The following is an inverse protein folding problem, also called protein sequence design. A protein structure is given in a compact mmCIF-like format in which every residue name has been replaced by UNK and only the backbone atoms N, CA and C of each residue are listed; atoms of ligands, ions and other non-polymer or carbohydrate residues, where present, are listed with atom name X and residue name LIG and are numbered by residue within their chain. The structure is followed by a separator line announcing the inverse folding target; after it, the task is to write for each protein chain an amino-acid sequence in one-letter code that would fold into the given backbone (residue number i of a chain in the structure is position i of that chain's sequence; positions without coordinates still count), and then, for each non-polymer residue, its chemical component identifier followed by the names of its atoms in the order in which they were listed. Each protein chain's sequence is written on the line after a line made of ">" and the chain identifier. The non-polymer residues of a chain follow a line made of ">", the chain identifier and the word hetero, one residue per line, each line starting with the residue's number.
data_IF_063579647952
#
_entry.id   IF_063579647952
#
_cell.length_a   1.000
_cell.length_b   1.000
_cell.length_c   1.000
_cell.angle_alpha   90.00
_cell.angle_beta   90.00
_cell.angle_gamma   90.00
#
_symmetry.space_group_name_H-M   'P 1'
#
loop_
_entity.id
_entity.type
_entity.pdbx_description
1 polymer ?
#
# COMPACT_ATOMS: atom_id res chain seq x y z
N UNK A 1 -21.54 11.02 -13.69
CA UNK A 1 -20.72 11.15 -12.58
C UNK A 1 -20.04 9.40 -12.36
N UNK A 2 -18.80 9.79 -11.72
CA UNK A 2 -18.04 8.29 -11.90
C UNK A 2 -18.69 7.50 -10.97
N UNK A 3 -18.47 5.94 -11.08
CA UNK A 3 -18.56 5.16 -9.80
C UNK A 3 -17.65 5.46 -8.59
N UNK A 4 -18.80 5.14 -7.73
CA UNK A 4 -17.97 5.10 -6.32
C UNK A 4 -17.56 3.55 -6.07
N UNK A 5 -16.21 3.45 -6.11
CA UNK A 5 -15.16 2.18 -5.56
C UNK A 5 -15.13 2.39 -4.50
N UNK A 6 -15.01 3.08 -3.58
CA UNK A 6 -14.35 3.40 -1.96
C UNK A 6 -15.41 3.93 -0.96
N UNK A 7 -16.55 3.75 -0.45
CA UNK A 7 -16.52 4.89 0.66
C UNK A 7 -16.49 3.80 2.25
N UNK A 8 -16.26 4.92 3.04
CA UNK A 8 -15.87 4.72 4.54
C UNK A 8 -16.83 6.03 5.04
N UNK A 9 -18.19 5.54 6.20
CA UNK A 9 -19.09 5.81 6.55
C UNK A 9 -19.15 6.18 8.23
N UNK A 10 -19.21 6.68 8.70
CA UNK A 10 -19.35 6.77 10.07
C UNK A 10 -18.00 6.01 10.47
N UNK A 11 -16.64 5.94 10.07
CA UNK A 11 -16.07 5.61 10.71
C UNK A 11 -15.35 6.54 12.62
N UNK A 12 -14.96 5.37 13.13
CA UNK A 12 -14.94 5.69 14.59
C UNK A 12 -13.67 5.38 14.97
N UNK A 13 -12.52 5.86 15.60
CA UNK A 13 -11.73 4.84 15.76
C UNK A 13 -10.28 5.90 17.26
N UNK A 14 -10.74 5.03 18.22
CA UNK A 14 -10.00 5.83 19.45
C UNK A 14 -8.58 4.80 19.92
N UNK A 15 -7.99 5.68 20.54
CA UNK A 15 -6.98 5.27 21.03
C UNK A 15 -6.60 5.70 22.64
N UNK A 16 -5.69 4.60 23.33
CA UNK A 16 -5.57 5.67 24.98
C UNK A 16 -5.17 6.89 24.74
N UNK A 17 -6.45 7.74 25.43
CA UNK A 17 -5.73 8.89 25.66
C UNK A 17 -6.35 9.92 24.31
N UNK A 18 -6.58 9.60 23.45
CA UNK A 18 -6.76 10.16 21.83
C UNK A 18 -7.95 9.72 21.18
N UNK A 19 -9.09 10.85 20.89
CA UNK A 19 -10.11 10.09 19.54
C UNK A 19 -9.96 10.45 18.30
N UNK A 20 -9.13 9.46 17.63
CA UNK A 20 -8.30 9.79 16.51
C UNK A 20 -9.26 9.87 15.21
N UNK A 21 -10.41 9.39 15.07
CA UNK A 21 -11.45 9.52 14.34
C UNK A 21 -12.59 9.57 14.99
N UNK A 22 -13.41 10.36 14.07
CA UNK A 22 -14.73 10.86 15.27
C UNK A 22 -15.64 10.47 13.76
N UNK A 23 -16.43 9.77 13.31
CA UNK A 23 -17.79 9.45 12.90
C UNK A 23 -17.00 10.09 10.84
N UNK A 24 -16.24 10.03 11.01
CA UNK A 24 -15.43 10.28 9.87
C UNK A 24 -15.61 9.51 8.35
N UNK A 25 -16.55 10.34 7.61
CA UNK A 25 -17.18 9.50 6.52
C UNK A 25 -16.11 10.06 5.05
N UNK A 26 -16.41 9.45 4.21
CA UNK A 26 -15.14 9.61 2.76
C UNK A 26 -15.53 8.22 1.61
N UNK A 27 -15.41 9.08 0.42
CA UNK A 27 -15.89 8.85 -0.95
C UNK A 27 -14.67 8.76 -1.70
N UNK A 28 -14.64 7.84 -2.69
CA UNK A 28 -13.65 7.76 -3.74
C UNK A 28 -14.18 7.06 -5.15
N UNK A 29 -14.21 7.84 -6.29
CA UNK A 29 -14.30 7.49 -6.79
C UNK A 29 -13.88 6.94 -8.27
N UNK A 30 -14.28 5.53 -9.01
CA UNK A 30 -13.09 5.52 -10.13
C UNK A 30 -12.62 6.14 -10.92
N UNK A 31 -10.98 5.83 -10.67
CA UNK A 31 -10.29 6.86 -11.95
C UNK A 31 -9.58 8.38 -11.24
N UNK A 32 -10.69 8.66 -10.12
CA UNK A 32 -10.37 9.84 -9.21
C UNK A 32 -9.46 10.02 -8.45
N UNK A 33 -8.57 10.97 -8.74
CA UNK A 33 -7.42 11.35 -7.27
C UNK A 33 -7.90 12.24 -6.50
N UNK A 34 -7.91 12.21 -5.54
CA UNK A 34 -8.74 12.29 -4.25
C UNK A 34 -7.48 12.93 -2.76
N UNK A 35 -7.62 14.14 -2.83
CA UNK A 35 -6.81 14.56 -2.00
C UNK A 35 -7.41 14.94 -0.28
N UNK A 36 -6.91 14.21 0.63
CA UNK A 36 -7.10 14.26 2.08
C UNK A 36 -6.25 15.31 2.59
N UNK A 37 -7.35 16.44 3.26
CA UNK A 37 -6.30 17.22 3.39
C UNK A 37 -6.53 17.78 5.13
N UNK A 38 -5.66 18.38 5.83
CA UNK A 38 -5.80 18.68 7.31
C UNK A 38 -4.51 18.62 8.23
N UNK A 39 -4.18 19.29 9.09
CA UNK A 39 -3.24 19.63 9.68
C UNK A 39 -2.74 18.55 10.49
N UNK A 40 -1.31 18.60 10.79
CA UNK A 40 -0.69 17.16 11.72
C UNK A 40 -1.81 16.89 12.75
N UNK A 41 -1.71 15.42 12.38
CA UNK A 41 -2.83 14.93 13.87
C UNK A 41 -4.27 14.42 13.41
N UNK A 42 -4.88 15.28 12.45
CA UNK A 42 -6.40 15.36 11.85
C UNK A 42 -6.82 13.80 11.54
N UNK A 43 -6.24 13.11 12.21
CA UNK A 43 -6.44 11.38 11.83
C UNK A 43 -6.06 11.00 10.48
N UNK A 44 -5.78 11.99 9.63
CA UNK A 44 -5.54 11.21 8.19
C UNK A 44 -4.58 10.02 7.36
N UNK A 45 -3.26 10.03 8.67
CA UNK A 45 -2.93 8.71 8.49
C UNK A 45 -3.86 7.07 8.97
N UNK A 46 -4.27 8.18 10.08
CA UNK A 46 -4.80 6.42 11.12
C UNK A 46 -6.32 6.44 9.96
N UNK A 47 -7.07 6.58 9.20
CA UNK A 47 -7.92 6.68 8.50
C UNK A 47 -7.38 5.77 7.45
N UNK A 48 -6.46 6.08 6.52
CA UNK A 48 -5.55 5.05 5.56
C UNK A 48 -5.61 3.82 6.23
N UNK A 49 -4.94 3.78 7.36
CA UNK A 49 -4.17 2.56 8.14
C UNK A 49 -5.69 1.48 8.25
N UNK A 50 -6.87 2.31 9.11
CA UNK A 50 -7.84 1.43 9.14
C UNK A 50 -7.94 1.07 7.61
N UNK A 51 -8.28 1.87 6.59
CA UNK A 51 -8.83 1.02 5.12
C UNK A 51 -7.58 -0.01 4.95
N UNK A 52 -6.59 -0.18 5.47
CA UNK A 52 -5.54 -1.26 4.77
C UNK A 52 -5.30 -2.52 6.48
N UNK A 53 -6.34 -2.11 7.01
CA UNK A 53 -6.37 -3.44 8.04
C UNK A 53 -5.15 -3.22 9.14
N UNK A 54 -4.46 -2.15 9.34
CA UNK A 54 -2.89 -1.68 10.26
C UNK A 54 -3.83 -1.91 11.23
N UNK A 55 -5.13 -0.64 11.16
CA UNK A 55 -5.55 -0.62 12.65
C UNK A 55 -7.60 -0.81 12.32
N UNK A 56 -8.03 -1.57 13.39
CA UNK A 56 -9.02 -2.14 13.24
C UNK A 56 -10.14 -1.02 14.04
N UNK A 57 -10.74 -0.62 13.10
CA UNK A 57 -12.04 0.46 13.25
C UNK A 57 -12.96 0.30 14.69
N UNK A 58 -12.96 0.94 15.20
CA UNK A 58 -14.28 0.71 16.67
C UNK A 58 -15.75 0.78 15.89
N UNK A 59 -16.02 1.77 15.19
CA UNK A 59 -17.43 1.65 14.41
C UNK A 59 -17.55 2.12 12.98
N UNK A 60 -18.79 2.12 12.56
CA UNK A 60 -18.84 2.37 11.42
C UNK A 60 -18.04 1.15 9.96
N UNK A 61 -18.90 1.78 8.57
CA UNK A 61 -18.36 0.37 7.49
C UNK A 61 -17.87 0.98 6.57
N UNK A 62 -16.97 0.30 5.98
CA UNK A 62 -16.14 -0.03 4.73
C UNK A 62 -16.51 -0.72 3.77
N UNK A 63 -16.84 0.12 2.51
CA UNK A 63 -17.72 -0.47 1.17
C UNK A 63 -16.47 -0.28 0.16
N UNK A 64 -15.97 -1.33 -0.44
CA UNK A 64 -15.24 -1.65 -1.42
C UNK A 64 -15.42 -2.38 -2.77
N UNK A 65 -15.68 -2.01 -4.25
CA UNK A 65 -16.55 -2.41 -5.28
C UNK A 65 -17.57 -2.80 -4.93
N UNK A 66 -18.44 -1.96 -4.42
CA UNK A 66 -20.07 -2.19 -3.99
C UNK A 66 -20.29 -3.60 -2.92
N UNK A 67 -18.90 -3.56 -2.22
CA UNK A 67 -18.93 -4.50 -0.86
C UNK A 67 -18.27 -4.56 0.15
N UNK A 68 -19.16 -4.91 0.99
CA UNK A 68 -18.85 -4.44 2.67
C UNK A 68 -17.38 -5.24 3.14
N UNK A 69 -16.48 -4.43 3.43
CA UNK A 69 -15.40 -4.99 3.64
C UNK A 69 -14.53 -4.61 5.34
N UNK A 70 -13.55 -5.56 5.79
CA UNK A 70 -12.86 -4.88 6.73
C UNK A 70 -11.74 -6.17 6.60
N UNK A 71 -10.72 -5.29 6.61
CA UNK A 71 -9.19 -6.17 6.49
C UNK A 71 -8.78 -6.13 7.50
N UNK A 72 -8.09 -7.35 7.85
CA UNK A 72 -7.50 -7.63 9.05
C UNK A 72 -6.34 -7.64 9.58
N UNK A 73 -5.54 -7.61 8.14
CA UNK A 73 -4.01 -6.83 8.01
C UNK A 73 -3.83 -6.38 6.26
N UNK A 74 -2.60 -6.24 5.93
CA UNK A 74 -2.59 -5.11 4.96
C UNK A 74 -2.53 -6.34 3.77
N UNK A 75 -1.89 -7.47 3.91
CA UNK A 75 -2.37 -8.60 3.03
C UNK A 75 -3.69 -8.48 2.04
N UNK A 76 -4.37 -8.64 3.18
CA UNK A 76 -6.06 -9.03 2.83
C UNK A 76 -6.22 -7.71 1.69
N UNK A 77 -5.90 -6.80 2.21
CA UNK A 77 -6.38 -5.09 1.72
C UNK A 77 -5.57 -5.29 0.04
N UNK A 78 -4.05 -5.93 -0.13
CA UNK A 78 -3.72 -5.56 -1.31
C UNK A 78 -3.94 -7.02 -2.17
N UNK A 79 -4.58 -8.13 -1.54
CA UNK A 79 -5.07 -9.02 -1.97
C UNK A 79 -6.77 -8.70 -3.19
N UNK A 80 -7.10 -7.71 -2.38
CA UNK A 80 -8.25 -6.94 -2.64
C UNK A 80 -8.00 -5.73 -3.45
N UNK A 81 -6.76 -5.42 -3.97
CA UNK A 81 -6.41 -4.44 -4.56
C UNK A 81 -6.06 -2.73 -4.45
N UNK A 82 -6.50 -3.03 -2.76
CA UNK A 82 -6.31 -1.47 -1.21
C UNK A 82 -4.04 -1.22 -1.22
N UNK A 83 -3.92 -1.07 -1.81
CA UNK A 83 -2.38 -0.37 -1.74
C UNK A 83 -1.97 0.55 -0.73
N UNK A 84 -1.39 0.90 0.00
CA UNK A 84 -0.39 2.19 0.53
C UNK A 84 0.95 2.05 0.50
N UNK A 85 1.45 3.32 0.23
CA UNK A 85 2.96 3.88 0.01
C UNK A 85 3.29 4.52 1.51
N UNK A 86 3.81 3.99 2.26
CA UNK A 86 4.37 4.32 3.14
C UNK A 86 5.35 6.17 2.99
N UNK A 87 5.26 6.31 4.16
CA UNK A 87 5.96 7.51 4.28
C UNK A 87 7.87 7.85 4.23
N UNK A 88 7.82 6.41 4.89
CA UNK A 88 9.52 6.21 5.34
C UNK A 88 9.48 5.18 4.36
N UNK A 89 10.58 4.82 3.75
CA UNK A 89 11.09 3.93 2.95
C UNK A 89 11.55 2.91 3.58
N UNK A 90 10.65 1.68 3.40
CA UNK A 90 10.69 0.23 4.36
C UNK A 90 12.28 -0.61 3.59
N UNK A 91 12.74 -0.38 2.78
CA UNK A 91 12.95 -1.25 1.64
C UNK A 91 14.51 -1.76 2.55
N UNK A 92 14.93 -3.12 2.36
CA UNK A 92 15.90 -3.83 3.00
C UNK A 92 17.25 -3.76 2.12
N UNK A 93 18.12 -2.64 2.79
CA UNK A 93 19.09 -2.30 1.96
C UNK A 93 20.46 -3.56 1.43
N UNK A 94 20.47 -4.37 1.58
CA UNK A 94 21.16 -5.38 1.36
C UNK A 94 20.79 -6.12 0.48
N UNK A 95 19.02 -6.51 0.17
CA UNK A 95 19.06 -7.35 -0.73
C UNK A 95 18.98 -6.43 -1.69
N UNK A 96 18.93 -7.12 -3.09
CA UNK A 96 18.63 -6.54 -4.37
C UNK A 96 17.29 -5.97 -4.80
N UNK A 97 17.13 -5.18 -5.89
CA UNK A 97 16.04 -4.47 -6.30
C UNK A 97 14.87 -5.42 -6.59
N UNK A 98 14.93 -6.53 -7.09
CA UNK A 98 13.62 -7.68 -7.47
C UNK A 98 13.16 -8.41 -6.16
N UNK A 99 14.36 -9.03 -5.36
CA UNK A 99 14.04 -9.46 -4.13
C UNK A 99 13.08 -8.36 -3.12
N UNK A 100 13.64 -7.08 -3.34
CA UNK A 100 12.84 -6.24 -2.55
C UNK A 100 11.54 -5.96 -2.66
N UNK A 101 11.06 -5.69 -4.43
CA UNK A 101 10.23 -5.96 -5.08
C UNK A 101 9.10 -6.95 -4.74
N UNK A 102 9.08 -8.34 -4.72
CA UNK A 102 8.94 -9.09 -4.34
C UNK A 102 8.81 -10.50 -3.04
N UNK A 103 9.55 -9.27 -2.00
CA UNK A 103 9.58 -9.98 -0.36
C UNK A 103 7.95 -10.03 0.07
N UNK A 104 7.85 -11.63 0.47
CA UNK A 104 7.05 -11.87 1.05
C UNK A 104 6.04 -12.59 -0.22
N UNK A 105 6.32 -12.62 -1.68
CA UNK A 105 5.54 -13.11 -2.68
C UNK A 105 6.41 -13.52 -3.79
N UNK A 106 7.85 -13.98 -3.29
CA UNK A 106 8.98 -14.60 -4.22
C UNK A 106 8.33 -15.65 -5.30
N UNK A 107 9.04 -15.71 -6.52
CA UNK A 107 8.46 -17.03 -7.26
C UNK A 107 9.44 -18.39 -7.05
N UNK A 108 8.86 -19.14 -7.00
CA UNK A 108 9.46 -20.47 -6.73
C UNK A 108 9.77 -21.44 -7.30
N UNK A 109 10.89 -22.01 -7.54
CA UNK A 109 11.15 -22.94 -8.33
C UNK A 109 11.70 -24.48 -7.43
N UNK A 110 10.54 -25.50 -7.61
CA UNK A 110 10.29 -25.97 -6.03
C UNK A 110 10.52 -26.04 -4.88
N UNK A 111 11.89 -26.44 -4.04
CA UNK A 111 11.80 -25.64 -2.57
C UNK A 111 12.65 -24.64 -2.34
N UNK A 112 13.53 -23.86 -3.63
CA UNK A 112 14.44 -22.39 -3.91
C UNK A 112 13.22 -21.87 -4.56
N UNK A 113 13.82 -20.62 -3.72
CA UNK A 113 13.49 -18.98 -4.64
C UNK A 113 14.07 -19.10 -5.77
N UNK A 114 13.42 -18.83 -7.26
CA UNK A 114 13.66 -18.23 -8.36
C UNK A 114 13.97 -16.55 -8.55
N UNK A 115 15.25 -16.85 -8.49
CA UNK A 115 15.73 -15.00 -8.56
C UNK A 115 15.91 -14.70 -10.05
N UNK A 116 15.78 -15.53 -11.05
CA UNK A 116 16.19 -15.18 -12.18
C UNK A 116 14.60 -14.73 -12.82
N UNK A 117 13.44 -15.85 -12.30
CA UNK A 117 12.04 -15.13 -12.67
C UNK A 117 12.05 -13.52 -12.08
N UNK A 118 12.14 -13.94 -10.62
CA UNK A 118 12.00 -12.61 -10.17
C UNK A 118 12.97 -11.18 -11.11
N UNK A 119 13.96 -11.23 -11.29
CA UNK A 119 14.65 -10.65 -11.84
C UNK A 119 14.30 -10.24 -13.56
N UNK A 120 13.48 -11.08 -14.24
CA UNK A 120 12.83 -11.00 -15.33
C UNK A 120 11.47 -10.08 -15.36
N UNK A 121 10.65 -10.72 -14.13
CA UNK A 121 9.09 -9.94 -13.54
C UNK A 121 9.53 -8.14 -13.57
N UNK A 122 10.74 -8.63 -12.43
CA UNK A 122 11.24 -6.75 -12.14
C UNK A 122 11.57 -5.88 -13.64
N UNK A 123 12.40 -6.44 -14.22
CA UNK A 123 12.58 -5.45 -15.43
C UNK A 123 11.62 -5.47 -16.33
N UNK A 124 10.83 -6.41 -16.71
CA UNK A 124 8.92 -6.22 -17.27
C UNK A 124 8.56 -4.86 -16.46
N UNK A 125 8.44 -5.08 -15.00
CA UNK A 125 7.58 -4.20 -14.43
C UNK A 125 8.70 -2.51 -14.68
N UNK A 126 9.77 -2.55 -14.85
CA UNK A 126 10.59 -1.07 -15.00
C UNK A 126 10.70 -0.85 -16.44
N UNK A 127 10.41 -1.55 -17.70
CA UNK A 127 10.39 -1.25 -18.96
C UNK A 127 9.26 -0.45 -19.17
N UNK A 128 7.71 -1.62 -18.81
CA UNK A 128 6.30 -0.30 -18.86
C UNK A 128 6.27 0.36 -18.26
N UNK A 129 6.67 0.47 -17.17
CA UNK A 129 7.24 2.27 -16.20
C UNK A 129 8.12 3.41 -16.78
N UNK A 130 8.84 2.73 -18.01
CA UNK A 130 10.07 3.43 -18.54
C UNK A 130 10.94 3.86 -17.26
N UNK A 131 11.13 2.75 -16.55
CA UNK A 131 12.22 3.27 -15.14
C UNK A 131 13.34 2.52 -15.68
N UNK A 132 14.69 3.28 -15.93
CA UNK A 132 15.76 2.43 -15.23
C UNK A 132 16.76 2.27 -14.06
N UNK A 133 16.33 0.83 -13.58
CA UNK A 133 17.00 0.57 -12.64
C UNK A 133 17.01 -1.15 -12.60
N UNK A 134 18.47 -1.67 -12.56
CA UNK A 134 18.53 -3.05 -12.74
C UNK A 134 18.21 -3.73 -11.37
N UNK A 135 17.26 -4.67 -11.78
CA UNK A 135 16.57 -5.20 -10.94
C UNK A 135 17.60 -6.31 -10.31
N UNK A 136 18.86 -6.35 -10.35
CA UNK A 136 20.36 -6.98 -10.12
C UNK A 136 21.25 -6.28 -8.85
N UNK A 137 20.72 -4.93 -9.19
CA UNK A 137 21.40 -3.87 -7.88
C UNK A 137 21.01 -4.19 -6.59
N UNK A 138 22.09 -3.69 -6.10
CA UNK A 138 21.77 -3.94 -4.48
C UNK A 138 21.18 -2.52 -3.94
N UNK A 139 19.88 -2.37 -3.34
CA UNK A 139 18.69 -1.67 -2.85
C UNK A 139 19.84 0.15 -2.27
N UNK A 140 20.59 -0.42 -1.24
CA UNK A 140 21.40 0.04 -0.95
C UNK A 140 22.33 1.38 -1.57
N UNK A 141 22.65 0.59 -2.54
CA UNK A 141 23.29 1.36 -3.96
C UNK A 141 22.60 2.30 -4.99
N UNK A 142 21.40 2.56 -5.01
CA UNK A 142 20.14 2.99 -5.03
C UNK A 142 19.97 4.84 -4.95
N UNK A 143 19.89 5.63 -5.10
CA UNK A 143 19.81 6.95 -5.05
C UNK A 143 18.25 7.17 -4.51
N UNK A 144 18.02 7.33 -3.23
CA UNK A 144 16.79 7.98 -2.53
C UNK A 144 15.26 8.01 -3.48
N UNK A 145 15.90 9.04 -4.42
CA UNK A 145 14.37 8.95 -5.57
C UNK A 145 14.49 7.31 -6.50
N UNK A 146 15.54 6.40 -6.89
CA UNK A 146 15.25 5.48 -7.33
C UNK A 146 15.01 4.57 -6.12
N UNK A 147 15.24 4.39 -5.20
CA UNK A 147 14.34 3.33 -3.94
C UNK A 147 13.11 3.46 -3.67
N UNK A 148 12.49 4.78 -4.03
CA UNK A 148 10.70 5.04 -3.44
C UNK A 148 10.12 4.86 -4.81
N UNK A 149 10.28 4.99 -6.02
CA UNK A 149 10.27 4.67 -7.18
C UNK A 149 10.43 2.59 -7.30
N UNK A 150 10.88 2.16 -6.57
CA UNK A 150 10.69 0.51 -6.35
C UNK A 150 9.71 0.16 -5.27
N UNK A 151 9.74 1.22 -4.68
CA UNK A 151 8.64 0.71 -3.18
C UNK A 151 7.08 1.17 -3.96
N UNK A 152 6.91 2.15 -5.06
CA UNK A 152 5.65 2.23 -5.57
C UNK A 152 5.56 0.87 -6.18
#
# INVERSE_FOLDING_TARGET
>A
MGEVILTMKEIDKSFPGVHALDHVSFEVKKGEVHALMGENGAGKSTLMKVLTGIYKKDSGTITYEGKEVEFHNTREAQDAGVVIVHQELNMLGHLTVAQNIFIGREFKKGISIDDKKMNEEAKKLFDRLNIDIDPTETMSNLTVGKQQMCEI
#
